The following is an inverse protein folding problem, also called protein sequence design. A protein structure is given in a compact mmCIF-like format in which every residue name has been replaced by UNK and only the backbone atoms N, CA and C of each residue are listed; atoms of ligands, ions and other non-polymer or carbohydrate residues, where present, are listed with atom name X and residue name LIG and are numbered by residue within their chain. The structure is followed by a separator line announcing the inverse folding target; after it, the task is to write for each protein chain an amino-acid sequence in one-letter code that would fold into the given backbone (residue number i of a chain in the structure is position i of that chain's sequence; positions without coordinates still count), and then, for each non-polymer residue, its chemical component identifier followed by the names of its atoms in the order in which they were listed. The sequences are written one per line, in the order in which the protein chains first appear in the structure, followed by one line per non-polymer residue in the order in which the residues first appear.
data_IF_018046423055
#
_entry.id   IF_018046423055
#
_cell.length_a   1.000
_cell.length_b   1.000
_cell.length_c   1.000
_cell.angle_alpha   90.00
_cell.angle_beta   90.00
_cell.angle_gamma   90.00
#
_symmetry.space_group_name_H-M   'P 1'
#
loop_
_entity.id
_entity.type
_entity.pdbx_description
1 polymer ?
#
# COMPACT_ATOMS: atom_id res chain seq x y z
N UNK A 1 6.48 -22.57 -11.04
CA UNK A 1 6.29 -21.25 -10.34
C UNK A 1 4.93 -21.71 -11.21
N UNK A 2 3.78 -21.83 -10.11
CA UNK A 2 2.47 -21.57 -10.42
C UNK A 2 2.16 -20.23 -10.64
N UNK A 3 1.95 -19.70 -11.36
CA UNK A 3 0.82 -18.39 -11.84
C UNK A 3 0.22 -18.00 -11.06
N UNK A 4 -0.33 -16.62 -11.25
CA UNK A 4 -1.59 -16.36 -10.98
C UNK A 4 -1.66 -14.72 -11.73
N UNK A 5 -3.12 -14.73 -12.36
CA UNK A 5 -3.36 -13.32 -12.45
C UNK A 5 -4.35 -12.29 -11.87
N UNK A 6 -3.93 -10.88 -11.94
CA UNK A 6 -5.37 -9.83 -11.29
C UNK A 6 -6.28 -10.15 -12.43
N UNK A 7 -7.67 -10.32 -11.73
CA UNK A 7 -8.73 -10.84 -12.07
C UNK A 7 -9.66 -9.64 -12.23
N UNK A 8 -9.40 -8.95 -11.10
CA UNK A 8 -10.46 -7.26 -10.70
C UNK A 8 -9.06 -6.86 -9.80
N UNK A 9 -9.51 -5.47 -9.87
CA UNK A 9 -9.19 -3.93 -8.79
C UNK A 9 -10.17 -3.34 -8.21
N UNK A 10 -9.63 -2.71 -6.95
CA UNK A 10 -11.19 -2.00 -6.02
C UNK A 10 -10.23 -1.21 -5.59
N UNK A 11 -10.72 -0.06 -5.38
CA UNK A 11 -10.14 0.74 -4.06
C UNK A 11 -11.51 1.41 -3.57
N UNK A 12 -11.74 1.88 -2.37
CA UNK A 12 -12.53 2.82 -1.35
C UNK A 12 -12.02 3.79 -0.72
N UNK A 13 -11.75 5.14 -0.68
CA UNK A 13 -11.44 6.17 -0.18
C UNK A 13 -12.66 6.91 1.10
N UNK A 14 -12.71 7.17 1.69
CA UNK A 14 -13.69 7.81 2.99
C UNK A 14 -14.01 9.24 2.33
N UNK A 15 -15.01 9.60 2.62
CA UNK A 15 -16.04 10.90 1.85
C UNK A 15 -15.25 12.33 2.67
N UNK A 16 -14.44 12.54 3.68
CA UNK A 16 -13.96 13.90 3.75
C UNK A 16 -13.01 13.82 3.46
N UNK A 17 -12.82 15.15 2.77
CA UNK A 17 -11.41 15.48 2.18
C UNK A 17 -11.12 16.91 3.03
N UNK A 18 -9.67 16.61 3.07
CA UNK A 18 -8.87 17.48 4.31
C UNK A 18 -7.97 18.37 2.98
N UNK A 19 -8.42 19.26 2.90
CA UNK A 19 -7.44 20.61 1.95
C UNK A 19 -6.10 20.71 2.84
N UNK A 20 -5.20 21.13 1.70
CA UNK A 20 -4.12 22.14 2.33
C UNK A 20 -4.66 23.20 3.47
N UNK A 21 -5.19 24.19 2.64
CA UNK A 21 -6.23 25.58 3.43
C UNK A 21 -6.53 24.99 4.88
N UNK A 22 -7.11 23.65 4.84
CA UNK A 22 -7.79 23.63 5.97
C UNK A 22 -6.87 23.09 7.01
N UNK A 23 -5.76 22.36 6.41
CA UNK A 23 -4.42 22.63 7.56
C UNK A 23 -4.08 22.86 8.09
N UNK A 24 -3.75 24.68 7.08
CA UNK A 24 -3.46 25.68 7.69
C UNK A 24 -4.07 26.32 8.63
N UNK A 25 -5.09 26.46 8.86
CA UNK A 25 -6.14 26.64 10.40
C UNK A 25 -5.67 26.05 11.53
N UNK A 26 -4.95 24.85 11.33
CA UNK A 26 -5.09 24.05 12.43
C UNK A 26 -3.13 24.07 12.99
N UNK A 27 -1.99 24.27 12.32
CA UNK A 27 -0.75 24.56 12.31
C UNK A 27 -0.53 25.53 11.36
N UNK A 28 0.64 25.71 12.05
CA UNK A 28 1.36 26.73 11.35
C UNK A 28 2.57 25.93 9.65
N UNK A 29 1.59 26.06 8.36
CA UNK A 29 1.30 25.37 7.58
C UNK A 29 1.18 26.12 5.95
N UNK A 30 1.33 26.25 4.34
CA UNK A 30 0.43 26.59 4.15
C UNK A 30 0.39 25.55 2.41
N UNK A 31 -0.79 25.91 1.60
CA UNK A 31 -0.83 25.10 0.57
C UNK A 31 0.59 25.34 -0.03
N UNK A 32 0.82 26.05 -0.34
CA UNK A 32 2.29 25.95 -1.55
C UNK A 32 3.57 25.67 -0.94
N UNK A 33 3.81 25.72 0.80
CA UNK A 33 4.39 24.85 1.52
C UNK A 33 4.47 23.54 1.41
N UNK A 34 3.12 22.76 1.38
CA UNK A 34 2.87 21.56 1.09
C UNK A 34 3.31 21.45 0.03
N UNK A 35 2.27 21.64 -0.86
CA UNK A 35 2.47 21.04 -2.30
C UNK A 35 4.01 21.68 -2.71
N UNK A 36 4.71 22.41 -2.72
CA UNK A 36 5.99 21.94 -3.29
C UNK A 36 6.90 21.27 -2.60
N UNK A 37 6.91 20.54 -1.62
CA UNK A 37 7.48 19.38 -0.44
C UNK A 37 7.42 18.51 -1.00
N UNK A 38 5.65 18.12 -1.55
CA UNK A 38 5.81 16.85 -1.51
C UNK A 38 4.51 16.75 -2.47
N UNK A 39 3.92 17.22 -3.00
CA UNK A 39 2.55 17.36 -4.35
C UNK A 39 1.76 16.73 -3.98
N UNK A 40 1.24 17.22 -2.60
CA UNK A 40 -0.26 16.71 -1.91
C UNK A 40 -0.79 18.47 -1.95
N UNK A 41 -1.89 18.28 -2.24
CA UNK A 41 -3.22 19.18 -2.26
C UNK A 41 -4.08 18.65 -1.73
N UNK A 42 -4.79 17.73 -1.34
CA UNK A 42 -5.65 17.26 -0.36
C UNK A 42 -5.49 15.50 -0.05
N UNK A 43 -6.19 15.20 1.36
CA UNK A 43 -6.34 13.75 1.82
C UNK A 43 -7.66 13.09 1.82
N UNK A 44 -7.76 12.18 2.37
CA UNK A 44 -9.38 11.83 2.88
C UNK A 44 -8.70 11.48 4.14
N UNK A 45 -9.72 11.96 5.00
CA UNK A 45 -9.73 11.55 6.47
C UNK A 45 -11.09 10.85 6.95
N UNK A 46 -10.67 9.36 7.26
CA UNK A 46 -12.15 8.53 8.27
C UNK A 46 -12.10 9.32 9.74
N UNK A 47 -13.82 9.71 9.73
CA UNK A 47 -14.08 9.96 11.01
C UNK A 47 -15.19 8.73 11.75
N UNK A 48 -15.55 7.80 10.80
CA UNK A 48 -16.61 6.43 11.67
C UNK A 48 -16.61 5.70 10.98
N UNK A 49 -15.18 5.04 9.97
CA UNK A 49 -14.90 3.70 9.53
C UNK A 49 -13.51 3.45 9.90
N UNK A 50 -13.04 2.54 10.75
CA UNK A 50 -12.06 2.12 10.61
C UNK A 50 -11.42 1.30 9.71
N UNK A 51 -9.97 0.80 9.70
CA UNK A 51 -9.36 0.19 8.82
C UNK A 51 -9.90 -1.26 8.15
N UNK A 52 -10.87 -1.77 8.57
CA UNK A 52 -11.68 -3.07 8.20
C UNK A 52 -12.85 -2.85 7.67
N UNK A 53 -13.20 -1.44 7.96
CA UNK A 53 -14.65 -0.97 7.18
C UNK A 53 -14.05 -0.70 5.49
N UNK A 54 -12.60 0.29 5.66
CA UNK A 54 -12.30 0.09 4.54
C UNK A 54 -12.17 -0.62 3.65
N UNK A 55 -11.20 -2.00 3.96
CA UNK A 55 -11.41 -3.10 3.30
C UNK A 55 -12.83 -4.08 3.11
N UNK A 56 -13.35 -3.89 3.38
CA UNK A 56 -14.59 -4.65 3.45
C UNK A 56 -15.23 -3.93 2.25
N UNK A 57 -15.41 -2.59 2.30
CA UNK A 57 -15.56 -2.18 0.87
C UNK A 57 -14.83 -2.35 -0.32
N UNK A 58 -13.84 -2.43 0.02
CA UNK A 58 -13.01 -3.23 -1.39
C UNK A 58 -13.35 -4.19 -1.75
N UNK A 59 -13.44 -5.47 -0.45
CA UNK A 59 -13.84 -6.86 -0.93
C UNK A 59 -15.24 -7.03 -1.14
N UNK A 60 -15.90 -5.88 -1.13
CA UNK A 60 -17.26 -6.21 -1.55
C UNK A 60 -17.14 -5.78 -3.49
N UNK A 61 -16.69 -4.91 -4.12
CA UNK A 61 -16.46 -4.15 -4.99
C UNK A 61 -15.69 -5.50 -5.89
N UNK A 62 -14.73 -6.11 -5.20
CA UNK A 62 -14.11 -7.05 -5.74
C UNK A 62 -14.51 -8.25 -6.33
N UNK A 63 -15.49 -8.79 -4.60
CA UNK A 63 -16.35 -10.10 -5.59
C UNK A 63 -17.68 -9.59 -6.30
N UNK A 64 -18.15 -8.87 -6.17
CA UNK A 64 -19.42 -8.23 -7.42
C UNK A 64 -18.47 -7.97 -8.71
N UNK A 65 -17.12 -7.20 -8.59
CA UNK A 65 -16.84 -7.42 -10.12
C UNK A 65 -16.40 -8.70 -10.60
N UNK A 66 -15.53 -9.80 -9.78
CA UNK A 66 -15.45 -10.89 -10.49
C UNK A 66 -16.77 -12.05 -10.54
N UNK A 67 -17.79 -11.76 -10.24
CA UNK A 67 -18.98 -12.71 -10.16
C UNK A 67 -18.20 -13.69 -8.54
N UNK A 68 -17.45 -13.89 -7.60
CA UNK A 68 -17.01 -15.05 -7.15
C UNK A 68 -18.21 -15.09 -5.66
N UNK A 69 -18.82 -16.20 -5.71
CA UNK A 69 -18.74 -16.30 -4.43
C UNK A 69 -17.74 -16.54 -3.40
N UNK A 70 -18.34 -15.91 -1.95
CA UNK A 70 -17.85 -15.64 -0.94
C UNK A 70 -17.02 -16.65 -0.57
N UNK A 71 -17.99 -17.84 -0.24
CA UNK A 71 -16.76 -19.21 -0.02
C UNK A 71 -15.88 -20.07 -0.83
N UNK A 72 -16.03 -19.46 -2.21
CA UNK A 72 -15.31 -19.48 -3.10
C UNK A 72 -13.46 -18.92 -3.19
N UNK A 73 -13.33 -17.99 -2.59
CA UNK A 73 -12.48 -17.27 -1.95
C UNK A 73 -11.61 -18.16 -0.90
N UNK A 74 -10.40 -18.56 -1.05
CA UNK A 74 -9.15 -19.77 -0.64
C UNK A 74 -8.50 -18.50 0.40
N UNK A 75 -7.91 -17.33 0.66
CA UNK A 75 -7.26 -16.48 0.74
C UNK A 75 -7.79 -15.32 1.04
N UNK A 76 -7.71 -14.38 2.01
CA UNK A 76 -7.89 -13.05 2.26
C UNK A 76 -6.81 -12.25 3.30
N UNK A 77 -5.78 -11.55 2.86
CA UNK A 77 -4.49 -10.80 3.11
C UNK A 77 -4.65 -9.62 3.23
N UNK A 78 -4.44 -8.68 4.02
CA UNK A 78 -5.06 -7.24 4.66
C UNK A 78 -2.98 -7.01 5.06
N UNK A 79 -2.54 -6.18 4.23
CA UNK A 79 -1.86 -5.08 4.41
C UNK A 79 -1.71 -3.99 5.56
N UNK A 80 -1.39 -3.92 6.34
CA UNK A 80 -1.98 -2.66 7.30
C UNK A 80 -0.88 -2.32 8.50
N UNK A 81 -0.44 -1.11 8.81
CA UNK A 81 0.23 -0.88 9.87
C UNK A 81 -0.96 -0.33 10.70
N UNK A 82 -1.65 -0.10 10.77
CA UNK A 82 -3.19 0.92 11.57
C UNK A 82 -4.43 -0.30 11.78
N UNK A 83 -3.89 -1.47 12.08
CA UNK A 83 -5.06 -2.41 11.88
C UNK A 83 -6.70 -1.66 12.75
N UNK A 84 -7.41 -2.42 12.91
CA UNK A 84 -8.55 -2.22 13.89
C UNK A 84 -8.07 -2.23 15.38
N UNK A 85 -7.34 -3.95 15.48
CA UNK A 85 -7.30 -4.38 16.77
C UNK A 85 -5.86 -4.88 16.52
N UNK A 86 -5.15 -5.29 17.80
CA UNK A 86 -3.91 -6.19 17.39
C UNK A 86 -4.86 -7.69 17.33
N UNK A 87 -5.52 -7.93 18.15
CA UNK A 87 -6.50 -9.17 17.64
C UNK A 87 -7.80 -8.50 17.74
N UNK A 88 -8.84 -9.73 16.92
CA UNK A 88 -9.16 -10.08 15.80
C UNK A 88 -7.71 -9.15 14.68
N UNK A 89 -7.47 -9.79 13.56
CA UNK A 89 -6.41 -9.03 12.68
C UNK A 89 -8.08 -8.39 11.59
N UNK A 90 -7.28 -7.61 11.12
CA UNK A 90 -8.25 -6.71 10.06
C UNK A 90 -9.02 -7.90 8.77
N UNK A 91 -7.94 -8.62 8.31
CA UNK A 91 -8.65 -9.52 7.42
C UNK A 91 -9.07 -10.43 8.02
N UNK A 92 -9.12 -11.20 9.06
CA UNK A 92 -10.26 -12.09 9.94
C UNK A 92 -11.76 -11.03 9.94
N UNK A 93 -11.89 -9.59 10.63
CA UNK A 93 -12.87 -8.86 10.29
C UNK A 93 -13.46 -8.76 8.94
N UNK A 94 -12.69 -8.61 7.90
CA UNK A 94 -13.01 -8.51 6.60
C UNK A 94 -13.72 -9.68 6.26
N UNK A 95 -13.50 -11.40 6.02
CA UNK A 95 -13.39 -12.64 6.05
C UNK A 95 -15.01 -12.52 6.76
N UNK A 96 -15.14 -12.58 7.72
CA UNK A 96 -16.52 -12.52 8.73
C UNK A 96 -17.29 -11.09 7.90
N UNK A 97 -17.62 -10.50 8.14
CA UNK A 97 -18.19 -9.78 7.27
C UNK A 97 -18.49 -9.69 5.72
N UNK A 98 -17.99 -10.03 5.26
CA UNK A 98 -18.14 -10.64 3.49
C UNK A 98 -18.68 -12.22 3.65
N UNK A 99 -18.48 -12.73 4.69
CA UNK A 99 -19.12 -14.39 4.32
C UNK A 99 -17.91 -15.45 3.29
N UNK A 100 -17.24 -15.08 3.91
CA UNK A 100 -15.71 -15.59 3.13
C UNK A 100 -15.53 -16.70 3.75
N UNK A 101 -16.20 -18.07 4.59
CA UNK A 101 -16.01 -18.62 5.16
C UNK A 101 -14.93 -19.43 5.07
N UNK A 102 -14.69 -20.23 4.12
CA UNK A 102 -13.53 -21.05 3.87
C UNK A 102 -11.96 -20.29 3.67
N UNK A 103 -12.42 -19.02 3.70
CA UNK A 103 -10.69 -18.11 3.54
C UNK A 103 -9.94 -18.45 4.60
N UNK A 104 -8.89 -18.66 4.73
CA UNK A 104 -7.79 -17.78 5.51
C UNK A 104 -7.49 -16.39 5.32
N UNK A 105 -7.46 -16.14 6.87
CA UNK A 105 -7.20 -14.38 6.96
C UNK A 105 -6.42 -14.29 7.94
N UNK A 106 -5.30 -13.34 7.18
CA UNK A 106 -4.41 -12.57 8.18
C UNK A 106 -3.96 -11.36 7.67
N UNK A 107 -3.07 -10.47 8.78
CA UNK A 107 -2.72 -9.26 8.22
C UNK A 107 -0.99 -9.24 8.17
N UNK A 108 -0.52 -9.01 7.54
CA UNK A 108 0.69 -8.09 6.85
C UNK A 108 1.08 -6.71 7.28
N UNK A 109 2.44 -7.01 8.69
CA UNK A 109 2.69 -5.78 8.61
C UNK A 109 3.77 -5.72 7.88
N UNK A 110 3.83 -4.30 7.22
CA UNK A 110 5.31 -3.97 6.05
C UNK A 110 5.15 -3.14 5.97
N UNK A 111 4.18 -1.89 6.56
CA UNK A 111 4.55 -0.37 6.41
C UNK A 111 3.56 -0.39 5.13
N UNK A 112 4.30 0.81 4.47
CA UNK A 112 4.21 1.28 3.21
C UNK A 112 4.46 0.20 2.28
N UNK A 113 5.12 -0.60 2.05
CA UNK A 113 5.52 -1.68 1.50
C UNK A 113 4.96 -3.04 1.57
N UNK A 114 3.89 -3.01 2.65
CA UNK A 114 3.12 -3.83 2.72
C UNK A 114 1.99 -5.24 1.70
N UNK A 115 1.52 -3.91 0.64
CA UNK A 115 0.70 -4.51 -0.34
C UNK A 115 1.84 -5.53 -1.26
N UNK A 116 3.22 -4.99 -1.97
CA UNK A 116 4.11 -5.86 -2.07
C UNK A 116 3.72 -6.87 -1.47
N UNK A 117 4.39 -6.82 -0.24
CA UNK A 117 5.04 -8.07 0.56
C UNK A 117 3.68 -9.47 0.83
N UNK A 118 2.49 -8.36 1.03
CA UNK A 118 1.36 -9.21 0.45
C UNK A 118 0.95 -9.86 -0.20
N UNK A 119 0.87 -9.44 -1.96
CA UNK A 119 1.06 -10.03 -2.70
C UNK A 119 2.24 -11.21 -3.25
N UNK A 120 3.64 -11.26 -2.31
CA UNK A 120 4.56 -12.06 -2.58
C UNK A 120 4.53 -13.38 -1.52
N UNK A 121 3.89 -13.14 -0.32
CA UNK A 121 2.90 -14.20 0.28
C UNK A 121 2.08 -15.02 -0.11
N UNK A 122 0.62 -14.17 -0.99
CA UNK A 122 -0.52 -14.99 -1.81
C UNK A 122 0.10 -16.06 -2.77
N UNK A 123 1.52 -15.38 -3.90
CA UNK A 123 1.94 -16.10 -4.38
C UNK A 123 2.61 -17.17 -3.74
N UNK A 124 3.22 -17.32 -2.87
CA UNK A 124 3.84 -18.36 -2.16
C UNK A 124 2.90 -19.52 -1.58
N UNK A 125 1.65 -19.10 -0.76
CA UNK A 125 0.83 -19.87 -0.61
C UNK A 125 -0.13 -20.04 -1.79
N UNK A 126 -0.34 -19.83 -2.75
CA UNK A 126 -1.39 -20.03 -3.86
C UNK A 126 -0.26 -21.16 -4.75
N UNK A 127 0.92 -20.87 -4.80
CA UNK A 127 1.61 -21.95 -5.47
C UNK A 127 2.13 -23.55 -4.49
N UNK A 128 1.75 -23.37 -3.20
CA UNK A 128 2.25 -24.49 -2.13
C UNK A 128 0.86 -25.29 -1.82
N UNK A 129 -0.07 -24.58 -2.19
CA UNK A 129 -1.35 -25.34 -1.80
C UNK A 129 -2.57 -25.82 -2.94
N UNK A 130 -3.52 -26.07 -2.40
CA UNK A 130 -4.54 -26.46 -3.12
C UNK A 130 -5.63 -25.33 -3.85
N UNK A 131 -4.84 -24.22 -2.80
CA UNK A 131 -6.01 -22.92 -3.23
C UNK A 131 -5.86 -22.02 -4.39
N UNK A 132 -7.02 -21.55 -5.21
CA UNK A 132 -7.28 -20.97 -6.32
C UNK A 132 -7.10 -19.42 -6.39
N UNK A 133 -8.12 -18.85 -5.00
CA UNK A 133 -8.55 -17.67 -5.21
C UNK A 133 -7.89 -16.58 -3.97
N UNK A 134 -7.46 -15.69 -4.27
CA UNK A 134 -7.18 -14.52 -2.83
C UNK A 134 -7.77 -13.45 -3.17
N UNK A 135 -8.08 -12.45 -1.99
CA UNK A 135 -7.84 -11.17 -2.32
C UNK A 135 -7.11 -10.59 -1.19
N UNK A 136 -5.98 -9.58 -2.14
CA UNK A 136 -5.31 -9.25 -1.39
C UNK A 136 -5.67 -7.29 -1.57
N UNK A 137 -5.90 -6.87 -0.40
CA UNK A 137 -5.88 -5.75 0.30
C UNK A 137 -4.62 -4.75 0.37
N UNK A 138 -4.32 -3.47 0.80
CA UNK A 138 -3.77 -2.53 1.36
C UNK A 138 -5.07 -1.74 1.80
N UNK A 139 -4.82 -1.53 3.16
CA UNK A 139 -5.65 -0.59 3.93
C UNK A 139 -5.35 -0.03 4.95
N UNK A 140 -5.69 1.17 5.23
CA UNK A 140 -5.08 2.04 6.34
C UNK A 140 -6.11 3.53 6.51
N UNK A 141 -6.20 3.32 8.32
CA UNK A 141 -6.96 4.85 8.41
C UNK A 141 -5.69 5.12 9.24
N UNK A 142 -4.55 6.39 8.47
CA UNK A 142 -3.35 6.55 9.33
C UNK A 142 -3.85 7.75 10.35
N UNK A 143 -4.49 8.94 10.16
CA UNK A 143 -5.39 9.70 10.50
C UNK A 143 -5.50 9.10 12.56
N UNK A 144 -5.69 8.00 12.59
CA UNK A 144 -6.12 7.59 14.13
C UNK A 144 -3.93 7.57 14.70
N UNK A 145 -3.13 7.25 14.41
CA UNK A 145 -1.75 7.45 14.49
C UNK A 145 -1.39 8.66 14.45
N UNK A 146 -1.25 9.52 13.77
CA UNK A 146 -0.84 10.98 13.02
C UNK A 146 -1.23 11.68 14.19
N UNK A 147 0.09 12.16 14.60
CA UNK A 147 0.37 14.30 15.42
C UNK A 147 -0.45 14.98 15.22
N UNK A 148 -1.88 15.47 15.21
CA UNK A 148 -1.99 16.40 14.10
C UNK A 148 -1.64 17.69 14.48
N UNK A 149 -0.34 17.74 15.42
CA UNK A 149 0.00 18.85 16.27
C UNK A 149 1.86 18.96 15.54
N UNK A 150 1.50 17.76 14.88
CA UNK A 150 3.43 17.71 14.28
C UNK A 150 3.23 17.79 12.74
N UNK A 151 3.23 18.75 12.29
CA UNK A 151 2.74 19.42 10.87
C UNK A 151 3.97 18.48 9.82
N UNK A 152 5.26 18.32 10.64
CA UNK A 152 6.09 17.68 9.62
C UNK A 152 5.78 15.98 9.17
N UNK A 153 4.96 15.56 10.08
CA UNK A 153 4.11 14.25 9.70
C UNK A 153 2.49 14.35 9.15
N UNK A 154 1.78 15.35 9.80
CA UNK A 154 0.76 15.55 9.76
C UNK A 154 0.33 16.09 8.57
N UNK A 155 0.77 16.49 7.79
CA UNK A 155 0.48 16.81 6.37
C UNK A 155 0.88 15.96 5.00
N UNK A 156 1.24 14.73 5.51
CA UNK A 156 1.85 13.66 4.56
C UNK A 156 0.55 12.83 4.36
N UNK A 157 -0.06 12.44 5.39
CA UNK A 157 -1.12 11.23 5.26
C UNK A 157 -2.22 11.22 4.79
N UNK A 158 -3.03 10.26 4.06
CA UNK A 158 -4.51 10.10 4.39
C UNK A 158 -4.96 9.18 4.18
N UNK A 159 -5.81 8.63 4.46
CA UNK A 159 -6.65 7.39 4.40
C UNK A 159 -7.37 6.19 3.88
N UNK A 160 -7.75 5.47 3.44
CA UNK A 160 -7.79 4.97 2.24
C UNK A 160 -7.57 3.42 2.14
N UNK A 161 -8.03 2.23 0.80
CA UNK A 161 -7.91 0.89 0.79
C UNK A 161 -7.89 0.97 -0.48
N UNK A 162 -7.23 -0.29 -0.88
CA UNK A 162 -7.31 -0.73 -2.50
C UNK A 162 -6.93 -2.39 -2.74
N UNK A 163 -7.02 -2.72 -3.52
CA UNK A 163 -7.11 -4.24 -3.43
C UNK A 163 -6.85 -4.79 -4.83
N UNK A 164 -6.87 -6.23 -4.82
CA UNK A 164 -6.88 -7.42 -5.72
C UNK A 164 -7.77 -8.31 -5.81
N UNK A 165 -8.38 -8.86 -6.77
CA UNK A 165 -8.85 -10.34 -6.53
C UNK A 165 -7.92 -10.79 -7.36
N UNK A 166 -7.05 -11.57 -7.08
CA UNK A 166 -5.92 -12.50 -7.96
C UNK A 166 -6.52 -14.22 -8.25
N UNK A 167 -6.56 -14.95 -8.92
CA UNK A 167 -6.92 -16.30 -9.42
C UNK A 167 -5.42 -16.79 -9.70
N UNK A 168 -5.41 -18.20 -9.22
CA UNK A 168 -4.29 -18.98 -10.10
C UNK A 168 -4.63 -19.40 -11.54
N UNK A 169 -3.57 -19.29 -12.64
CA UNK A 169 -3.35 -19.08 -13.68
C UNK A 169 -2.16 -20.21 -14.49
N UNK A 170 -2.46 -20.82 -15.31
CA UNK A 170 -1.52 -21.24 -16.33
C UNK A 170 -0.38 -20.70 -16.79
N UNK A 171 -1.08 -19.16 -17.17
CA UNK A 171 0.23 -18.67 -18.29
C UNK A 171 0.92 -17.37 -17.15
N UNK A 172 2.33 -17.16 -17.22
CA UNK A 172 3.16 -16.43 -16.81
C UNK A 172 2.41 -15.23 -16.74
N UNK A 173 2.01 -14.54 -15.54
CA UNK A 173 1.86 -13.13 -15.08
C UNK A 173 2.66 -12.16 -14.45
N UNK A 174 3.24 -13.38 -13.37
CA UNK A 174 3.93 -12.13 -12.62
C UNK A 174 5.33 -12.43 -13.36
N UNK A 175 6.11 -11.73 -13.57
CA UNK A 175 7.51 -11.86 -14.28
C UNK A 175 8.57 -11.71 -13.45
N UNK A 176 9.15 -10.99 -12.54
CA UNK A 176 9.83 -10.98 -11.28
C UNK A 176 9.10 -10.11 -10.45
N UNK A 177 10.27 -10.37 -9.26
CA UNK A 177 9.55 -9.65 -8.00
C UNK A 177 11.01 -9.50 -7.31
N UNK A 178 11.48 -8.33 -6.38
CA UNK A 178 12.62 -8.10 -5.46
C UNK A 178 11.98 -7.94 -4.23
N UNK A 179 12.28 -8.44 -3.29
CA UNK A 179 11.93 -8.09 -1.40
C UNK A 179 13.45 -7.76 -0.71
N UNK A 180 13.21 -6.67 -0.02
CA UNK A 180 14.37 -6.47 1.07
C UNK A 180 13.71 -5.84 2.45
N UNK A 181 14.54 -6.17 3.36
CA UNK A 181 14.25 -4.85 4.90
C UNK A 181 15.49 -4.88 5.55
N UNK A 182 15.35 -3.69 5.91
CA UNK A 182 16.57 -2.83 6.45
C UNK A 182 16.23 -2.68 7.88
N UNK A 183 16.88 -3.61 8.70
CA UNK A 183 15.92 -3.38 10.16
C UNK A 183 16.70 -2.31 11.05
N UNK A 184 18.25 -2.40 10.48
CA UNK A 184 19.25 -1.17 11.16
C UNK A 184 18.78 -0.41 10.88
N UNK A 185 17.65 0.28 9.96
CA UNK A 185 17.09 1.57 9.94
C UNK A 185 15.90 1.77 10.59
N UNK A 186 15.50 0.69 11.25
CA UNK A 186 14.05 0.65 11.88
C UNK A 186 13.69 1.69 12.89
N UNK A 187 14.69 2.98 13.42
CA UNK A 187 14.30 3.90 13.53
C UNK A 187 14.28 5.22 13.45
N UNK A 188 14.51 4.93 12.04
CA UNK A 188 14.28 6.63 10.89
C UNK A 188 12.97 6.13 10.32
N UNK A 189 11.94 5.58 10.66
CA UNK A 189 10.34 5.92 10.53
C UNK A 189 9.56 4.48 11.79
N UNK A 190 8.92 5.22 12.64
CA UNK A 190 8.40 4.59 13.31
C UNK A 190 6.33 4.76 14.01
N UNK A 191 6.31 3.82 13.92
CA UNK A 191 4.47 4.17 14.06
C UNK A 191 4.11 3.23 15.33
N UNK A 192 3.31 3.56 16.19
CA UNK A 192 2.53 2.87 16.93
C UNK A 192 3.36 2.00 17.92
N UNK A 193 4.44 1.97 18.27
CA UNK A 193 5.64 2.00 19.14
C UNK A 193 4.52 1.52 20.48
N UNK A 194 4.87 0.31 21.47
CA UNK A 194 4.71 0.08 22.54
C UNK A 194 5.58 -0.12 23.84
N UNK A 195 5.79 0.11 24.24
CA UNK A 195 6.05 -0.51 25.72
C UNK A 195 5.95 -1.31 26.88
N UNK A 196 7.26 -1.84 27.43
CA UNK A 196 6.54 -2.76 28.54
C UNK A 196 6.43 -2.02 29.92
N UNK A 197 5.86 -2.29 30.30
CA UNK A 197 6.08 -1.65 32.15
C UNK A 197 7.12 -1.78 32.99
N UNK A 198 7.09 -1.05 33.50
CA UNK A 198 8.22 -0.84 35.03
C UNK A 198 7.57 -1.25 35.99
N UNK A 199 6.53 -1.26 36.00
CA UNK A 199 5.54 -2.19 37.32
C UNK A 199 4.67 -2.91 37.12
N UNK A 200 4.05 -3.70 38.33
CA UNK A 200 2.90 -4.56 38.07
C UNK A 200 1.99 -4.49 39.49
N UNK A 201 1.33 -3.95 39.28
CA UNK A 201 -0.02 -4.46 38.06
C UNK A 201 0.19 -2.89 36.95
N UNK A 202 0.21 -2.91 35.57
CA UNK A 202 0.46 -1.73 34.74
C UNK A 202 -0.80 -1.43 33.95
N UNK A 203 -1.16 -0.27 33.87
CA UNK A 203 -2.03 0.79 32.83
C UNK A 203 -1.97 -0.06 31.39
N UNK A 204 -2.62 -0.21 30.89
CA UNK A 204 -2.26 -0.64 29.38
C UNK A 204 -2.03 0.19 28.74
N UNK A 205 -0.93 -0.22 27.65
CA UNK A 205 -0.02 0.53 27.13
C UNK A 205 -0.05 1.34 25.92
N UNK A 206 0.25 2.63 26.02
CA UNK A 206 -0.25 3.28 25.15
C UNK A 206 0.76 3.58 23.67
N UNK A 207 0.02 3.72 22.19
CA UNK A 207 0.35 3.98 21.45
C UNK A 207 1.17 5.14 21.14
N UNK A 208 2.30 5.33 20.58
CA UNK A 208 3.06 6.05 20.27
C UNK A 208 2.65 7.12 18.55
N UNK A 209 2.63 8.06 18.58
CA UNK A 209 2.14 8.44 16.85
C UNK A 209 3.18 8.54 16.27
N UNK A 210 2.81 8.19 14.99
CA UNK A 210 3.59 8.46 13.70
C UNK A 210 5.05 9.65 13.78
N UNK A 211 6.16 8.81 13.61
CA UNK A 211 7.70 9.98 13.90
C UNK A 211 8.46 9.38 12.27
N UNK A 212 9.09 10.28 11.96
CA UNK A 212 10.00 9.64 10.52
C UNK A 212 10.86 10.71 10.74
N UNK A 213 12.48 10.23 10.28
CA UNK A 213 13.71 10.97 9.89
C UNK A 213 13.30 11.36 8.48
N UNK A 214 12.41 12.45 7.86
CA UNK A 214 12.20 12.58 6.18
C UNK A 214 13.57 12.83 5.58
N UNK A 215 14.59 13.39 5.51
CA UNK A 215 15.93 13.31 4.90
C UNK A 215 16.54 11.59 4.35
N UNK A 216 16.55 11.14 6.08
CA UNK A 216 16.93 9.96 5.92
C UNK A 216 15.77 8.86 5.31
N UNK A 217 14.65 9.28 5.26
CA UNK A 217 13.60 7.95 4.61
C UNK A 217 13.80 8.78 2.90
N UNK A 218 13.96 9.93 2.60
CA UNK A 218 14.04 10.11 1.40
C UNK A 218 15.26 9.78 0.61
N UNK A 219 16.32 10.27 1.47
CA UNK A 219 18.04 9.54 0.71
C UNK A 219 17.69 7.65 0.34
N UNK A 220 16.89 7.28 1.43
CA UNK A 220 16.92 5.45 1.44
C UNK A 220 15.90 5.51 0.18
N UNK A 221 14.90 6.16 0.47
CA UNK A 221 13.90 5.79 -1.37
C UNK A 221 14.36 6.01 -2.36
N UNK A 222 15.15 7.11 -2.48
CA UNK A 222 15.83 7.64 -3.48
C UNK A 222 17.05 6.87 -4.76
N UNK A 223 17.64 5.89 -3.55
CA UNK A 223 18.87 4.74 -3.41
C UNK A 223 17.98 3.55 -3.77
N UNK A 224 17.19 2.91 -2.78
CA UNK A 224 16.64 1.66 -2.75
C UNK A 224 15.19 1.26 -3.80
N UNK A 225 14.44 2.15 -3.73
CA UNK A 225 13.69 2.04 -4.70
C UNK A 225 13.65 1.58 -6.17
N UNK A 226 14.80 2.61 -6.94
CA UNK A 226 15.69 2.00 -8.41
C UNK A 226 16.33 1.10 -8.43
N UNK A 227 17.08 0.21 -7.18
CA UNK A 227 17.87 -0.70 -7.45
C UNK A 227 16.65 -2.02 -6.77
N UNK A 228 15.73 -1.97 -5.96
CA UNK A 228 14.78 -2.95 -6.09
C UNK A 228 14.24 -3.13 -7.42
N UNK A 229 13.78 -2.10 -8.20
CA UNK A 229 13.06 -2.19 -9.00
C UNK A 229 13.82 -2.61 -10.49
N UNK A 230 15.21 -2.79 -10.76
CA UNK A 230 16.04 -3.13 -11.28
C UNK A 230 15.92 -4.58 -11.24
N UNK A 231 16.43 -4.80 -9.89
CA UNK A 231 16.37 -6.12 -9.45
C UNK A 231 15.02 -7.61 -10.11
N UNK A 232 13.89 -6.61 -9.74
CA UNK A 232 12.84 -7.38 -9.92
C UNK A 232 12.58 -7.27 -11.70
N UNK A 233 13.22 -6.21 -12.18
CA UNK A 233 13.11 -6.22 -14.00
C UNK A 233 14.23 -7.33 -14.47
N UNK A 234 15.16 -7.37 -13.79
CA UNK A 234 16.63 -8.15 -14.18
C UNK A 234 15.88 -9.79 -13.58
N UNK A 235 15.14 -9.94 -12.87
CA UNK A 235 14.78 -11.33 -12.04
C UNK A 235 13.39 -11.68 -13.67
N UNK A 236 12.76 -10.76 -14.12
CA UNK A 236 11.99 -10.89 -14.76
C UNK A 236 12.38 -11.28 -16.33
N UNK A 237 13.93 -11.08 -16.42
CA UNK A 237 14.20 -10.38 -17.69
C UNK A 237 13.83 -9.87 -19.17
N UNK A 238 13.27 -8.35 -18.24
CA UNK A 238 12.30 -7.45 -18.87
C UNK A 238 12.96 -6.12 -18.57
N UNK A 239 13.30 -5.19 -19.87
CA UNK A 239 14.46 -3.72 -19.46
C UNK A 239 13.15 -2.96 -19.40
N UNK A 240 13.55 -1.56 -18.37
CA UNK A 240 12.63 -0.62 -18.03
C UNK A 240 12.24 -0.05 -19.48
N UNK A 241 12.40 0.02 -20.48
CA UNK A 241 11.72 0.34 -21.64
C UNK A 241 10.54 -0.21 -22.07
N UNK A 242 10.42 -1.38 -21.82
CA UNK A 242 9.53 -2.67 -22.32
C UNK A 242 7.99 -2.33 -20.86
N UNK A 243 8.46 -1.73 -19.98
CA UNK A 243 6.92 -1.33 -18.87
C UNK A 243 6.07 -0.12 -19.38
N UNK A 244 5.02 -0.46 -19.45
CA UNK A 244 3.91 0.40 -19.83
C UNK A 244 4.11 1.77 -18.59
N UNK A 245 3.98 0.82 -17.06
CA UNK A 245 3.68 1.92 -16.01
C UNK A 245 4.56 1.28 -15.58
N UNK A 246 4.79 2.25 -14.26
CA UNK A 246 5.38 2.56 -13.07
C UNK A 246 4.38 2.82 -11.82
N UNK A 247 4.26 2.30 -11.26
CA UNK A 247 3.28 2.10 -10.08
C UNK A 247 3.73 2.40 -8.77
N UNK A 248 4.64 3.37 -8.37
CA UNK A 248 4.97 3.26 -7.00
C UNK A 248 4.43 3.72 -5.73
N UNK A 249 5.08 3.60 -4.93
CA UNK A 249 4.00 4.11 -3.64
C UNK A 249 4.17 5.80 -3.54
N UNK A 250 3.32 6.24 -3.41
CA UNK A 250 2.83 7.96 -3.30
C UNK A 250 3.07 8.21 -1.66
N UNK A 251 4.29 8.24 -1.74
CA UNK A 251 4.91 9.04 -0.55
C UNK A 251 5.11 10.58 -0.33
N UNK A 252 5.73 11.03 -1.80
CA UNK A 252 6.16 11.80 -2.12
C UNK A 252 6.42 12.34 -4.08
N UNK A 253 5.86 13.05 -4.46
CA UNK A 253 6.04 13.12 -6.09
C UNK A 253 7.31 13.52 -6.25
N UNK A 254 8.22 14.13 -5.54
CA UNK A 254 9.83 14.50 -6.08
C UNK A 254 10.33 12.98 -5.76
N UNK A 255 10.41 11.97 -5.01
CA UNK A 255 10.66 10.82 -5.17
C UNK A 255 10.53 10.22 -6.19
N UNK A 256 9.47 9.87 -6.80
CA UNK A 256 8.76 9.36 -8.10
C UNK A 256 9.18 9.84 -8.77
N UNK A 257 9.51 11.28 -9.26
CA UNK A 257 10.66 12.12 -10.25
C UNK A 257 11.89 11.74 -10.36
N UNK A 258 12.53 11.24 -9.19
CA UNK A 258 14.03 11.14 -8.56
C UNK A 258 14.11 9.33 -9.69
N UNK A 259 13.26 8.46 -9.19
CA UNK A 259 13.08 7.31 -9.30
C UNK A 259 13.18 7.37 -10.81
N UNK A 260 11.89 8.06 -11.54
CA UNK A 260 12.10 7.69 -12.98
C UNK A 260 13.25 8.33 -13.43
N UNK A 261 13.85 9.34 -13.16
CA UNK A 261 15.51 10.07 -13.72
C UNK A 261 16.38 8.55 -13.24
N UNK A 262 16.49 8.37 -12.24
CA UNK A 262 17.17 6.82 -11.86
C UNK A 262 17.15 5.93 -12.63
N UNK A 263 15.97 5.29 -13.37
CA UNK A 263 15.52 4.88 -13.91
C UNK A 263 15.48 5.08 -15.75
N UNK A 264 15.80 6.16 -16.14
CA UNK A 264 15.89 6.15 -17.31
C UNK A 264 14.71 6.43 -18.00
N UNK A 265 13.44 6.78 -17.36
CA UNK A 265 12.58 6.64 -18.10
C UNK A 265 11.75 8.03 -17.57
N UNK A 266 10.71 8.75 -18.77
CA UNK A 266 9.97 9.46 -19.12
C UNK A 266 8.69 9.80 -17.60
N UNK A 267 8.93 10.51 -17.45
CA UNK A 267 7.75 10.95 -15.87
C UNK A 267 6.41 10.35 -16.24
N UNK A 268 6.15 10.02 -17.62
CA UNK A 268 4.83 10.14 -18.07
C UNK A 268 4.50 8.29 -18.09
N UNK A 269 5.80 7.79 -17.71
CA UNK A 269 5.62 5.99 -17.22
C UNK A 269 5.05 6.07 -16.11
N UNK A 270 5.34 7.31 -15.25
CA UNK A 270 4.82 6.83 -13.45
C UNK A 270 3.92 7.74 -13.58
N UNK A 271 2.33 7.32 -13.28
CA UNK A 271 1.48 7.72 -12.84
C UNK A 271 1.01 8.40 -11.19
N UNK A 272 0.91 9.52 -10.84
CA UNK A 272 0.69 10.18 -9.53
C UNK A 272 -0.27 10.78 -9.53
N UNK A 273 -1.01 10.30 -8.34
CA UNK A 273 -2.09 10.69 -7.70
C UNK A 273 -2.32 11.19 -5.84
N UNK A 274 -0.68 11.54 -5.46
CA UNK A 274 -0.81 11.84 -4.48
C UNK A 274 -1.26 13.45 -4.10
N UNK A 275 -1.72 13.76 -5.30
CA UNK A 275 -2.44 15.44 -4.81
C UNK A 275 -3.58 14.89 -4.38
N UNK A 276 -4.26 14.59 -4.68
CA UNK A 276 -6.00 13.58 -4.16
C UNK A 276 -6.24 13.26 -2.92
N UNK A 277 -5.09 11.93 -2.71
CA UNK A 277 -4.87 11.25 -1.38
C UNK A 277 -3.72 11.85 -0.15
N UNK A 278 -2.83 12.15 -0.25
CA UNK A 278 -1.60 11.76 -0.15
C UNK A 278 -0.91 10.84 0.27
N UNK A 279 -0.45 10.50 1.61
CA UNK A 279 0.28 9.55 1.30
C UNK A 279 -1.00 8.22 2.07
N UNK A 280 -1.51 7.28 1.83
CA UNK A 280 -2.04 6.22 2.12
C UNK A 280 -1.59 4.66 2.40
N UNK A 281 -0.40 4.95 2.94
CA UNK A 281 0.69 3.64 2.83
C UNK A 281 0.57 2.78 2.25
N UNK A 282 0.03 1.82 2.50
CA UNK A 282 -0.25 0.02 1.99
C UNK A 282 -1.13 -0.01 1.14
N UNK A 283 -2.24 1.53 1.16
CA UNK A 283 -3.26 0.97 -0.16
C UNK A 283 -3.34 2.14 -1.26
N UNK A 284 -1.65 2.59 -0.84
CA UNK A 284 -1.43 3.56 -2.21
C UNK A 284 -1.00 3.00 -3.51
N UNK A 285 -0.34 1.76 -3.47
CA UNK A 285 -0.16 1.25 -5.15
C UNK A 285 -1.16 0.64 -5.10
N UNK A 286 -2.53 -0.04 -4.59
CA UNK A 286 -3.56 -0.54 -5.23
C UNK A 286 -4.57 0.23 -5.52
N UNK A 287 -4.55 1.47 -4.77
CA UNK A 287 -5.13 2.71 -4.85
C UNK A 287 -5.22 3.43 -6.72
N UNK A 288 -3.73 3.58 -6.56
CA UNK A 288 -3.20 3.86 -8.08
C UNK A 288 -3.60 3.34 -9.09
N UNK A 289 -3.05 1.48 -9.01
CA UNK A 289 -3.53 0.47 -9.65
C UNK A 289 -4.69 0.75 -10.29
N UNK A 290 -5.46 0.41 -9.22
CA UNK A 290 -7.73 0.83 -9.55
C UNK A 290 -7.79 2.00 -10.69
N UNK A 291 -7.04 3.20 -10.31
CA UNK A 291 -7.20 4.39 -11.08
C UNK A 291 -7.19 3.66 -12.55
N UNK A 292 -5.87 3.40 -12.70
CA UNK A 292 -5.18 3.48 -13.90
C UNK A 292 -5.90 2.30 -14.92
N UNK A 293 -6.02 1.19 -14.05
CA UNK A 293 -7.46 0.08 -14.98
C UNK A 293 -8.37 1.00 -15.33
N UNK A 294 -9.25 1.11 -14.30
CA UNK A 294 -10.63 2.18 -14.51
C UNK A 294 -10.42 3.37 -15.63
N UNK A 295 -9.25 4.03 -15.55
CA UNK A 295 -8.88 5.26 -16.92
C UNK A 295 -8.70 4.79 -18.02
N UNK A 296 -8.30 3.63 -18.27
CA UNK A 296 -7.87 2.86 -19.80
C UNK A 296 -6.64 3.35 -19.56
N UNK A 297 -5.50 3.44 -18.72
CA UNK A 297 -4.15 3.39 -18.75
C UNK A 297 -3.47 1.86 -18.29
N UNK A 298 -4.02 1.23 -17.83
CA UNK A 298 -3.73 -0.18 -17.97
C UNK A 298 -4.40 -1.06 -18.72
N UNK A 299 -4.51 -1.80 -19.15
CA UNK A 299 -4.86 -3.02 -20.49
C UNK A 299 -4.38 -4.43 -20.20
N UNK A 300 -5.41 -5.54 -20.27
CA UNK A 300 -4.54 -6.78 -20.50
C UNK A 300 -3.60 -6.77 -21.37
N UNK A 301 -2.41 -7.56 -20.91
CA UNK A 301 -1.30 -7.47 -21.25
C UNK A 301 -0.02 -6.53 -20.80
N UNK A 302 -0.67 -5.58 -20.60
CA UNK A 302 0.17 -4.26 -20.04
C UNK A 302 1.15 -4.52 -19.24
N UNK A 303 2.18 -4.55 -19.05
CA UNK A 303 3.32 -4.67 -18.31
C UNK A 303 3.69 -3.78 -17.36
N UNK A 304 3.55 -3.92 -16.09
CA UNK A 304 3.46 -2.13 -14.74
C UNK A 304 3.97 -3.49 -13.78
N UNK A 305 5.12 -1.98 -13.27
CA UNK A 305 5.76 -2.37 -11.92
C UNK A 305 5.11 -2.10 -10.90
N UNK A 306 4.69 -2.73 -10.03
CA UNK A 306 4.45 -1.99 -8.63
C UNK A 306 5.19 -1.91 -7.67
N UNK A 307 5.98 -0.96 -7.04
CA UNK A 307 7.29 -0.67 -6.28
C UNK A 307 6.44 -0.12 -4.93
N UNK A 308 6.67 -0.41 -3.78
CA UNK A 308 6.64 -0.11 -2.39
C UNK A 308 7.44 0.19 -1.42
N UNK A 309 7.52 1.07 -0.46
CA UNK A 309 9.00 1.50 0.03
C UNK A 309 8.19 2.07 1.80
N UNK A 310 8.85 1.61 3.10
CA UNK A 310 8.53 2.05 4.11
C UNK A 310 9.13 1.86 5.18
N UNK A 311 8.57 1.55 6.48
CA UNK A 311 9.36 1.47 7.35
C UNK A 311 9.81 0.30 7.66
N UNK A 312 10.44 0.06 8.84
CA UNK A 312 11.52 -1.20 8.69
C UNK A 312 13.09 -1.03 8.55
N UNK A 313 13.36 -0.13 7.63
CA UNK A 313 13.05 0.20 6.59
C UNK A 313 12.90 -0.57 5.35
N UNK A 314 11.85 -0.87 4.44
CA UNK A 314 11.51 -2.18 3.54
C UNK A 314 11.46 -1.41 1.87
N UNK A 315 11.34 -2.59 1.15
CA UNK A 315 11.17 -2.10 -0.09
C UNK A 315 10.59 -3.23 -0.81
N UNK A 316 9.83 -3.36 -1.64
CA UNK A 316 9.55 -4.06 -2.68
C UNK A 316 8.81 -3.86 -4.30
N UNK A 317 9.63 -4.65 -5.07
CA UNK A 317 9.19 -4.42 -6.20
C UNK A 317 8.84 -5.79 -7.03
N UNK A 318 7.67 -5.33 -8.12
CA UNK A 318 6.79 -6.86 -8.53
C UNK A 318 6.89 -6.06 -10.07
N UNK A 319 7.35 -6.84 -11.15
CA UNK A 319 6.74 -6.90 -12.77
C UNK A 319 5.51 -7.84 -12.72
N UNK A 320 4.59 -7.46 -13.37
CA UNK A 320 3.12 -7.89 -13.68
C UNK A 320 2.94 -8.02 -15.04
N UNK A 321 2.84 -8.84 -15.62
CA UNK A 321 1.81 -8.67 -16.80
C UNK A 321 0.38 -8.78 -16.74
N UNK A 322 -0.52 -7.33 -16.16
CA UNK A 322 -2.03 -7.23 -16.08
C UNK A 322 -2.74 -8.68 -17.05
#
# INVERSE_FOLDING_TARGET
MDNWKIVSTASYVPPLVKTNDQLSELMDTSDEWIKTRTGISNRHISLKENTSDLAVKVGQRLLKQTNWEPESVDLVIVATMSPDSYTPSTAAIVQGKLGMTKALAFDISAACSGFIYALSVANGLLASTNKLRAIVIGSEVLSKIIDWHDRTTAVLFGDGAGGVAIEKSSERHLMGMELATFGNLGNKLVAGQTTVGSSFPKSVTSITPFRMNGREVYRFATHEVPRSIQEALDSAQVTAEQVDLFLLHQANARIIAQVAKRLNQPLTKFPINIDRYGNTSAASEPILLDECVRSGQIHRGSLVVLAGFGGGLTTGAMVIKY
#
